data_IF_455936543714
#
_entry.id   IF_455936543714
#
_cell.length_a   1.000
_cell.length_b   1.000
_cell.length_c   1.000
_cell.angle_alpha   90.00
_cell.angle_beta   90.00
_cell.angle_gamma   90.00
#
_symmetry.space_group_name_H-M   'P 1'
#
loop_
_entity.id
_entity.type
_entity.pdbx_description
1 polymer ?
#
# COMPACT_ATOMS: atom_id res chain seq x y z
N UNK A 1 -47.50 23.29 73.79
CA UNK A 1 -48.92 23.91 73.61
C UNK A 1 -49.60 23.45 72.04
N UNK A 2 -50.72 23.34 71.12
CA UNK A 2 -51.83 23.86 70.69
C UNK A 2 -51.36 23.40 68.83
N UNK A 3 -52.17 22.86 68.18
CA UNK A 3 -53.36 22.22 67.53
C UNK A 3 -53.04 22.02 66.70
N UNK A 4 -53.10 20.40 66.38
CA UNK A 4 -54.67 19.62 65.75
C UNK A 4 -55.17 20.95 64.70
N UNK A 5 -55.45 20.32 63.80
CA UNK A 5 -57.00 19.70 62.92
C UNK A 5 -56.77 19.18 61.68
N UNK A 6 -57.55 17.78 62.14
CA UNK A 6 -58.00 16.63 60.84
C UNK A 6 -58.72 17.24 60.06
N UNK A 7 -58.78 17.26 58.72
CA UNK A 7 -59.97 17.27 57.99
C UNK A 7 -60.21 16.22 57.22
N UNK A 8 -61.19 15.68 57.32
CA UNK A 8 -61.17 14.36 56.15
C UNK A 8 -62.62 14.99 55.22
N UNK A 9 -62.90 14.81 54.08
CA UNK A 9 -63.89 14.55 53.47
C UNK A 9 -63.82 13.35 52.04
N UNK A 10 -63.97 12.53 52.36
CA UNK A 10 -65.41 11.14 51.51
C UNK A 10 -65.45 11.37 50.38
N UNK A 11 -65.04 10.54 49.60
CA UNK A 11 -65.33 9.94 48.64
C UNK A 11 -67.01 9.95 47.65
N UNK A 12 -66.48 9.69 46.54
CA UNK A 12 -67.93 9.52 45.58
C UNK A 12 -66.95 8.55 44.43
N UNK A 13 -67.33 7.77 44.55
CA UNK A 13 -67.12 6.21 43.57
C UNK A 13 -68.36 6.38 42.31
N UNK A 14 -67.81 6.71 41.15
CA UNK A 14 -68.56 6.52 39.67
C UNK A 14 -68.14 5.92 38.90
N UNK A 15 -68.31 4.35 38.33
CA UNK A 15 -68.14 3.63 37.50
C UNK A 15 -68.55 4.55 36.18
N UNK A 16 -67.68 4.39 35.28
CA UNK A 16 -68.11 4.76 34.09
C UNK A 16 -67.32 3.40 33.30
N UNK A 17 -67.79 2.89 32.75
CA UNK A 17 -67.54 1.23 32.04
C UNK A 17 -67.39 1.70 30.56
N UNK A 18 -65.96 2.67 29.92
CA UNK A 18 -65.74 2.72 28.02
C UNK A 18 -64.71 2.00 28.19
N UNK A 19 -64.82 1.62 27.13
CA UNK A 19 -63.96 0.29 25.96
C UNK A 19 -62.83 0.90 26.04
N UNK A 20 -61.42 -0.30 26.59
CA UNK A 20 -60.17 -0.68 25.78
C UNK A 20 -60.20 -0.19 24.34
N UNK A 21 -59.62 0.88 23.69
CA UNK A 21 -58.66 0.72 22.99
C UNK A 21 -57.67 1.06 22.77
N UNK A 22 -56.76 -0.12 23.76
CA UNK A 22 -55.26 -0.06 23.40
C UNK A 22 -54.97 0.06 21.81
N UNK A 23 -54.50 1.68 21.54
CA UNK A 23 -53.34 1.53 20.81
C UNK A 23 -52.31 0.99 20.64
N UNK A 24 -52.48 -0.14 20.42
CA UNK A 24 -50.53 -0.79 19.75
C UNK A 24 -50.48 0.07 19.10
N UNK A 25 -49.63 1.65 19.20
CA UNK A 25 -48.22 1.96 18.70
C UNK A 25 -47.25 0.93 18.91
N UNK A 26 -47.23 -0.02 18.43
CA UNK A 26 -46.12 -1.08 17.74
C UNK A 26 -45.08 0.22 16.82
N UNK A 27 -44.57 1.45 17.20
CA UNK A 27 -43.67 1.53 16.46
C UNK A 27 -43.10 0.62 15.96
N UNK A 28 -42.90 -0.07 14.71
CA UNK A 28 -42.08 -1.09 14.02
C UNK A 28 -40.74 0.39 13.58
N UNK A 29 -39.89 0.37 14.40
CA UNK A 29 -38.82 0.99 13.70
C UNK A 29 -38.45 -0.18 12.62
N UNK A 30 -39.04 0.43 11.55
CA UNK A 30 -38.27 0.17 10.37
C UNK A 30 -36.64 0.48 10.74
N UNK A 31 -35.58 -0.53 10.80
CA UNK A 31 -34.29 -0.44 10.69
C UNK A 31 -34.26 0.20 9.31
N UNK A 32 -33.78 0.48 9.14
CA UNK A 32 -33.70 0.94 7.75
C UNK A 32 -32.05 -0.11 7.39
N UNK A 33 -32.54 -0.56 6.74
CA UNK A 33 -31.16 -1.20 6.36
C UNK A 33 -30.16 -0.59 5.73
N UNK A 34 -29.23 -0.92 6.34
CA UNK A 34 -27.83 -0.11 5.95
C UNK A 34 -27.59 -0.64 4.62
N UNK A 35 -27.13 0.73 3.60
CA UNK A 35 -26.74 -0.37 2.18
C UNK A 35 -25.38 -1.16 1.91
N UNK A 36 -25.54 -1.94 1.49
CA UNK A 36 -24.19 -3.16 1.54
C UNK A 36 -24.15 -2.79 0.10
N UNK A 37 -22.99 -3.48 0.26
CA UNK A 37 -21.72 -3.77 -1.39
C UNK A 37 -21.76 -5.25 -1.16
N UNK A 38 -21.29 -5.52 -2.51
CA UNK A 38 -21.76 -7.26 -2.94
C UNK A 38 -19.67 -6.90 -3.63
N UNK A 39 -18.99 -7.83 -2.95
CA UNK A 39 -17.77 -8.72 -3.59
C UNK A 39 -17.37 -9.59 -4.09
N UNK A 40 -17.15 -9.93 -5.58
CA UNK A 40 -17.08 -11.36 -5.72
C UNK A 40 -16.22 -11.93 -5.30
N UNK A 41 -15.53 -13.07 -4.39
CA UNK A 41 -14.55 -13.97 -3.70
C UNK A 41 -13.59 -14.32 -4.96
N UNK A 42 -14.67 -14.70 -6.45
CA UNK A 42 -14.10 -15.60 -7.47
C UNK A 42 -12.68 -14.32 -8.48
N UNK A 43 -13.77 -13.11 -8.40
CA UNK A 43 -13.01 -11.64 -9.07
C UNK A 43 -11.63 -11.05 -8.24
N UNK A 44 -11.90 -11.36 -6.56
CA UNK A 44 -10.95 -11.00 -5.92
C UNK A 44 -9.91 -11.44 -5.55
N UNK A 45 -9.97 -12.73 -6.18
CA UNK A 45 -8.85 -14.02 -6.01
C UNK A 45 -7.96 -13.61 -7.32
N UNK A 46 -9.14 -13.49 -8.55
CA UNK A 46 -7.94 -13.16 -9.80
C UNK A 46 -7.59 -12.28 -9.90
N UNK A 47 -7.99 -10.88 -9.22
CA UNK A 47 -7.38 -9.55 -8.60
C UNK A 47 -6.01 -9.75 -7.88
N UNK A 48 -6.08 -10.29 -6.94
CA UNK A 48 -4.95 -10.75 -6.00
C UNK A 48 -4.03 -11.37 -6.42
N UNK A 49 -4.33 -12.47 -7.67
CA UNK A 49 -3.26 -12.86 -8.58
C UNK A 49 -2.99 -11.35 -9.56
N UNK A 50 -3.32 -10.77 -10.22
CA UNK A 50 -2.97 -9.82 -10.81
C UNK A 50 -2.29 -8.65 -9.61
N UNK A 51 -2.37 -8.66 -8.94
CA UNK A 51 -1.53 -7.66 -7.22
C UNK A 51 -0.11 -8.45 -8.27
N UNK A 52 0.33 -9.67 -7.39
CA UNK A 52 1.40 -10.01 -7.61
C UNK A 52 2.12 -9.99 -8.70
N UNK A 53 1.66 -10.97 -9.85
CA UNK A 53 1.66 -10.57 -11.26
C UNK A 53 2.17 -9.16 -11.73
N UNK A 54 1.45 -8.35 -11.57
CA UNK A 54 1.89 -7.28 -11.93
C UNK A 54 2.76 -6.14 -11.29
N UNK A 55 2.99 -6.66 -10.22
CA UNK A 55 4.03 -6.09 -9.10
C UNK A 55 5.23 -6.83 -8.91
N UNK A 56 5.48 -8.10 -9.95
CA UNK A 56 6.61 -8.69 -10.36
C UNK A 56 6.91 -8.59 -11.68
N UNK A 57 5.91 -7.85 -12.78
CA UNK A 57 6.99 -7.42 -14.20
C UNK A 57 7.25 -5.95 -14.06
N UNK A 58 6.42 -5.09 -12.93
CA UNK A 58 6.76 -3.66 -12.93
C UNK A 58 8.14 -3.27 -11.98
N UNK A 59 8.59 -4.47 -10.73
CA UNK A 59 9.58 -4.29 -9.91
C UNK A 59 10.88 -4.94 -10.89
N UNK A 60 10.53 -6.27 -11.70
CA UNK A 60 11.49 -6.56 -12.69
C UNK A 60 12.10 -5.39 -13.76
N UNK A 61 11.02 -4.58 -13.98
CA UNK A 61 11.31 -4.07 -14.79
C UNK A 61 12.06 -2.47 -14.45
N UNK A 62 11.43 -1.91 -13.30
CA UNK A 62 12.19 -1.18 -12.84
C UNK A 62 13.66 -1.18 -12.38
N UNK A 63 14.14 -2.72 -11.53
CA UNK A 63 15.57 -3.06 -11.59
C UNK A 63 16.53 -2.39 -12.21
N UNK A 64 15.62 -2.53 -13.74
CA UNK A 64 16.84 -2.19 -14.89
C UNK A 64 17.36 -0.98 -14.67
N UNK A 65 16.94 0.16 -14.04
CA UNK A 65 16.78 1.36 -13.75
C UNK A 65 17.18 2.01 -12.56
N UNK A 66 17.74 1.00 -11.40
CA UNK A 66 17.49 1.36 -9.67
C UNK A 66 18.75 2.19 -9.42
N UNK A 67 18.34 3.31 -8.92
CA UNK A 67 19.36 4.31 -9.07
C UNK A 67 20.58 4.45 -10.00
N UNK A 68 20.33 4.43 -11.19
CA UNK A 68 20.92 5.27 -12.27
C UNK A 68 21.11 6.56 -12.36
N UNK A 69 20.23 7.03 -12.07
CA UNK A 69 19.63 8.52 -12.44
C UNK A 69 18.90 9.17 -10.60
N UNK A 70 19.72 9.61 -10.25
CA UNK A 70 19.44 10.92 -8.89
C UNK A 70 19.23 12.01 -9.19
N UNK A 71 20.25 12.34 -10.13
CA UNK A 71 20.29 14.05 -10.41
C UNK A 71 21.76 13.76 -9.61
N UNK A 72 21.99 15.47 -9.58
CA UNK A 72 23.49 15.96 -8.49
C UNK A 72 23.24 16.27 -7.26
N UNK A 73 23.44 15.14 -6.01
CA UNK A 73 23.15 15.34 -5.16
C UNK A 73 24.36 15.12 -4.21
N UNK A 74 24.86 16.39 -3.42
CA UNK A 74 26.10 16.19 -2.96
C UNK A 74 27.27 16.28 -4.15
N UNK A 75 28.11 14.68 -3.37
CA UNK A 75 29.06 14.76 -4.53
C UNK A 75 28.64 13.41 -5.79
N UNK A 76 27.72 13.39 -5.12
CA UNK A 76 27.00 11.69 -6.55
C UNK A 76 26.33 12.68 -7.50
N UNK A 77 27.37 12.16 -8.77
CA UNK A 77 26.88 12.91 -9.94
C UNK A 77 26.13 12.13 -11.15
N UNK A 78 25.22 11.49 -11.49
CA UNK A 78 24.50 11.12 -12.19
C UNK A 78 24.09 11.59 -13.33
N UNK A 79 24.40 13.06 -13.57
CA UNK A 79 23.55 13.40 -15.03
C UNK A 79 22.34 14.08 -14.85
N UNK A 80 21.92 13.99 -16.41
CA UNK A 80 20.66 14.32 -16.46
C UNK A 80 19.95 13.19 -16.30
N UNK A 81 18.37 13.51 -16.07
CA UNK A 81 17.43 12.06 -15.83
C UNK A 81 16.94 11.53 -17.53
N UNK A 82 16.75 10.55 -17.42
CA UNK A 82 16.15 9.52 -18.58
C UNK A 82 14.83 10.24 -18.84
N UNK A 83 14.22 10.20 -20.26
CA UNK A 83 13.43 10.63 -21.46
C UNK A 83 12.62 9.69 -21.85
N UNK A 84 11.80 9.68 -22.00
CA UNK A 84 10.33 9.08 -23.15
C UNK A 84 11.68 8.28 -24.55
N UNK A 85 12.36 9.13 -24.82
CA UNK A 85 13.67 8.52 -25.54
C UNK A 85 14.50 7.57 -25.58
N UNK A 86 14.44 7.18 -24.06
CA UNK A 86 15.68 6.26 -23.16
C UNK A 86 15.11 4.75 -23.47
N UNK A 87 13.81 4.54 -23.38
CA UNK A 87 13.04 3.32 -23.81
C UNK A 87 13.66 2.47 -24.79
N UNK A 88 14.21 1.57 -24.41
CA UNK A 88 14.41 0.82 -25.81
C UNK A 88 15.82 0.85 -25.85
N UNK A 89 16.92 1.66 -25.01
CA UNK A 89 17.95 1.95 -25.21
C UNK A 89 19.21 1.26 -24.26
N UNK A 90 20.08 1.09 -24.29
CA UNK A 90 21.53 0.30 -23.80
C UNK A 90 21.22 1.04 -22.25
N UNK A 91 20.87 0.49 -21.00
CA UNK A 91 21.48 0.58 -19.54
C UNK A 91 22.80 1.55 -19.17
N UNK A 92 22.11 2.54 -18.30
CA UNK A 92 23.42 2.92 -17.93
C UNK A 92 23.91 2.60 -16.57
N UNK A 93 25.13 3.02 -16.06
CA UNK A 93 25.27 2.68 -14.59
C UNK A 93 25.03 2.91 -13.31
N UNK A 94 24.54 2.52 -12.47
CA UNK A 94 24.07 3.12 -11.08
C UNK A 94 25.23 3.70 -10.10
N UNK A 95 24.37 4.36 -9.00
CA UNK A 95 25.78 4.88 -7.92
C UNK A 95 26.55 3.93 -7.49
N UNK A 96 26.33 2.90 -8.11
CA UNK A 96 27.39 1.89 -7.32
C UNK A 96 27.84 1.45 -8.21
N UNK A 97 27.83 1.43 -9.71
CA UNK A 97 28.90 1.29 -10.81
C UNK A 97 28.76 -0.67 -10.92
N UNK A 98 27.54 -1.00 -10.21
CA UNK A 98 27.34 -2.57 -10.57
C UNK A 98 26.31 -3.18 -11.63
N UNK A 99 26.19 -4.16 -12.12
CA UNK A 99 25.44 -4.80 -13.34
C UNK A 99 25.15 -3.88 -14.21
N UNK A 100 26.49 -3.24 -15.43
CA UNK A 100 26.61 -2.15 -16.37
C UNK A 100 26.58 -3.12 -17.49
N UNK A 101 25.56 -3.78 -18.18
CA UNK A 101 24.56 -3.13 -18.47
C UNK A 101 23.75 -4.07 -17.19
N UNK A 102 23.04 -4.25 -16.63
CA UNK A 102 22.32 -4.68 -16.01
C UNK A 102 22.28 -6.07 -16.36
N UNK A 103 22.31 -6.97 -15.33
CA UNK A 103 22.06 -8.43 -15.44
C UNK A 103 20.57 -8.92 -15.73
N UNK A 104 19.56 -8.17 -15.36
CA UNK A 104 18.20 -8.13 -16.03
C UNK A 104 17.72 -7.87 -17.10
N UNK A 105 18.44 -6.92 -18.11
CA UNK A 105 18.44 -6.44 -18.93
C UNK A 105 19.07 -5.56 -19.61
N UNK A 106 20.03 -5.89 -20.45
CA UNK A 106 21.06 -4.76 -21.45
C UNK A 106 20.26 -3.25 -22.42
N UNK A 107 19.04 -3.34 -21.93
CA UNK A 107 18.26 -2.01 -22.52
C UNK A 107 16.92 -1.96 -21.58
N UNK A 108 16.52 -0.81 -21.59
CA UNK A 108 15.78 -0.23 -20.68
C UNK A 108 14.31 -0.28 -21.36
N UNK A 109 13.75 -1.93 -21.20
CA UNK A 109 12.83 -2.17 -21.43
C UNK A 109 11.96 -3.28 -20.25
N UNK A 110 10.81 -3.77 -20.76
CA UNK A 110 10.09 -4.52 -19.57
C UNK A 110 10.69 -6.01 -19.76
N UNK A 111 10.95 -6.43 -18.44
CA UNK A 111 11.75 -7.21 -18.04
C UNK A 111 10.04 -8.90 -17.67
N UNK A 112 10.59 -9.85 -18.73
CA UNK A 112 8.92 -10.93 -18.45
C UNK A 112 10.14 -12.01 -17.50
N UNK A 113 9.33 -13.37 -17.88
CA UNK A 113 9.42 -14.64 -16.74
C UNK A 113 7.99 -15.10 -17.50
N UNK A 114 9.19 -16.05 -18.83
CA UNK A 114 8.33 -17.21 -19.78
C UNK A 114 7.58 -18.41 -18.56
N UNK A 115 6.61 -18.53 -19.12
CA UNK A 115 6.00 -19.70 -18.58
C UNK A 115 7.04 -20.94 -17.40
N UNK A 116 8.10 -21.30 -18.02
CA UNK A 116 8.79 -22.33 -17.43
C UNK A 116 9.93 -21.60 -16.91
N UNK A 117 10.10 -20.39 -16.98
CA UNK A 117 10.77 -19.68 -15.75
C UNK A 117 10.78 -19.50 -14.38
N UNK A 118 10.91 -18.76 -13.80
CA UNK A 118 10.33 -18.18 -12.02
C UNK A 118 10.98 -17.08 -11.77
N UNK A 119 10.03 -16.41 -11.74
CA UNK A 119 9.90 -14.80 -10.79
C UNK A 119 11.37 -14.76 -9.29
N UNK A 120 12.22 -14.52 -9.15
CA UNK A 120 12.92 -13.93 -8.36
C UNK A 120 11.78 -13.19 -6.92
N UNK A 121 11.79 -13.12 -5.66
CA UNK A 121 11.35 -11.86 -4.78
C UNK A 121 12.82 -11.08 -4.98
N UNK A 122 11.95 -9.72 -4.18
CA UNK A 122 13.27 -8.79 -4.28
C UNK A 122 12.93 -8.09 -3.32
N UNK A 123 13.26 -6.83 -2.55
CA UNK A 123 12.80 -6.21 -1.35
C UNK A 123 11.66 -5.53 -1.65
N UNK A 124 11.18 -4.85 -3.05
CA UNK A 124 9.66 -4.75 -3.14
C UNK A 124 8.65 -5.48 -2.94
N UNK A 125 8.50 -6.86 -2.99
CA UNK A 125 7.72 -7.63 -2.94
C UNK A 125 8.47 -9.09 -1.66
N UNK A 126 8.76 -9.35 -0.99
CA UNK A 126 9.83 -10.53 -0.46
C UNK A 126 8.99 -10.07 0.95
N UNK A 127 8.83 -8.97 2.12
CA UNK A 127 8.68 -8.08 3.02
C UNK A 127 6.55 -8.32 2.75
N UNK A 128 6.71 -7.77 1.61
CA UNK A 128 4.92 -7.84 2.07
C UNK A 128 4.55 -9.48 1.36
N UNK A 129 5.28 -10.49 0.62
CA UNK A 129 4.70 -11.70 1.09
C UNK A 129 5.53 -12.49 2.02
N UNK A 130 6.31 -12.21 3.01
CA UNK A 130 6.71 -12.44 4.40
C UNK A 130 4.80 -11.84 5.44
N UNK A 131 5.18 -10.89 5.44
CA UNK A 131 3.51 -10.34 6.27
C UNK A 131 2.12 -11.16 5.97
N UNK A 132 1.98 -11.40 4.72
CA UNK A 132 0.97 -11.85 4.38
C UNK A 132 0.88 -13.52 4.82
N UNK A 133 2.19 -14.08 4.56
CA UNK A 133 2.49 -15.57 5.07
C UNK A 133 2.43 -15.59 6.84
N UNK A 134 2.95 -14.64 7.48
CA UNK A 134 2.72 -14.60 8.79
C UNK A 134 0.97 -14.23 9.57
N UNK A 135 0.59 -13.07 8.33
CA UNK A 135 -1.26 -13.33 9.11
C UNK A 135 -2.00 -14.39 8.45
N UNK A 136 -1.46 -15.21 7.47
CA UNK A 136 -2.05 -16.31 7.20
C UNK A 136 -1.86 -18.04 8.21
N UNK A 137 -0.75 -17.95 8.41
CA UNK A 137 -0.16 -18.71 9.45
C UNK A 137 -0.18 -18.79 11.13
N UNK A 138 -0.35 -17.61 11.30
CA UNK A 138 -0.76 -16.82 12.35
C UNK A 138 -2.46 -17.29 12.66
N UNK A 139 -2.96 -16.96 12.02
CA UNK A 139 -4.48 -17.24 12.07
C UNK A 139 -5.20 -15.47 12.17
N UNK A 140 -4.37 -14.29 12.20
CA UNK A 140 -4.60 -13.24 12.72
C UNK A 140 -4.39 -12.16 11.91
N UNK A 141 -5.58 -11.39 12.17
CA UNK A 141 -6.10 -10.30 11.26
C UNK A 141 -4.90 -8.88 11.67
N UNK A 142 -4.28 -9.29 13.04
CA UNK A 142 -3.37 -8.10 13.49
C UNK A 142 -2.15 -8.37 13.52
N UNK A 143 -0.97 -8.62 13.35
CA UNK A 143 0.40 -9.10 13.69
C UNK A 143 0.45 -8.47 14.90
N UNK A 144 0.95 -8.84 16.54
CA UNK A 144 1.62 -8.67 17.17
C UNK A 144 2.80 -8.14 17.12
N UNK A 145 3.32 -7.02 18.01
CA UNK A 145 4.93 -6.82 18.12
C UNK A 145 6.08 -8.17 18.09
N UNK A 146 5.87 -9.30 19.01
CA UNK A 146 6.25 -10.49 18.52
C UNK A 146 6.30 -11.36 17.80
N UNK A 147 5.08 -10.92 17.13
CA UNK A 147 5.06 -11.90 15.81
C UNK A 147 5.79 -11.29 14.54
N UNK A 148 5.58 -10.06 15.01
CA UNK A 148 6.51 -9.17 13.51
C UNK A 148 7.99 -9.83 13.69
N UNK A 149 8.87 -9.55 15.28
CA UNK A 149 10.23 -9.79 15.22
C UNK A 149 10.62 -11.26 15.02
N UNK A 150 9.30 -12.52 15.64
CA UNK A 150 10.12 -13.40 15.25
C UNK A 150 9.66 -14.04 14.04
N UNK A 151 8.49 -13.25 13.27
CA UNK A 151 8.77 -13.83 11.51
C UNK A 151 10.06 -13.08 11.28
N UNK A 152 10.20 -11.53 11.20
CA UNK A 152 11.50 -11.59 10.58
C UNK A 152 12.85 -12.18 11.37
N UNK A 153 13.20 -12.39 12.56
CA UNK A 153 14.64 -13.53 12.87
C UNK A 153 14.06 -14.89 11.89
N UNK A 154 13.31 -15.20 11.81
CA UNK A 154 12.90 -16.32 10.97
C UNK A 154 13.47 -16.42 9.85
N UNK A 155 12.56 -15.40 9.00
CA UNK A 155 12.72 -15.27 7.52
C UNK A 155 13.64 -14.51 6.73
N UNK A 156 14.18 -14.09 7.68
CA UNK A 156 15.11 -12.67 6.55
C UNK A 156 16.45 -13.44 6.96
N UNK A 157 17.57 -13.61 5.79
CA UNK A 157 18.99 -14.32 6.17
C UNK A 157 19.93 -13.41 7.28
N UNK A 158 20.14 -13.93 7.88
CA UNK A 158 21.23 -13.17 9.15
C UNK A 158 22.94 -12.80 8.45
N UNK A 159 22.91 -12.77 7.20
CA UNK A 159 24.32 -12.58 6.29
C UNK A 159 24.46 -11.32 6.17
N UNK A 160 25.85 -10.79 5.58
CA UNK A 160 25.41 -9.20 5.48
C UNK A 160 24.53 -8.78 3.88
N UNK A 161 24.78 -9.94 3.14
CA UNK A 161 24.08 -9.94 1.82
C UNK A 161 22.39 -10.16 1.94
N UNK A 162 21.77 -9.37 2.81
CA UNK A 162 20.44 -10.06 3.35
C UNK A 162 18.72 -9.15 2.09
N UNK A 163 19.84 -8.33 1.59
CA UNK A 163 18.81 -7.43 0.79
C UNK A 163 17.49 -6.67 1.61
N UNK A 164 17.77 -6.44 2.78
CA UNK A 164 17.63 -5.59 3.53
C UNK A 164 18.40 -4.24 3.43
N UNK A 165 17.63 -2.79 3.13
CA UNK A 165 18.30 -1.55 3.39
C UNK A 165 18.10 -0.54 4.36
N UNK A 166 18.75 -0.11 4.60
CA UNK A 166 18.75 1.94 5.58
C UNK A 166 17.70 1.31 6.97
N UNK A 167 16.58 1.60 6.89
CA UNK A 167 15.75 1.90 7.58
C UNK A 167 15.11 0.26 8.38
N UNK A 168 15.16 -0.66 7.05
CA UNK A 168 14.76 -2.46 7.58
C UNK A 168 15.89 -2.94 8.15
N UNK A 169 17.23 -2.77 7.65
CA UNK A 169 17.95 -3.53 8.55
C UNK A 169 18.00 -2.68 9.83
N UNK A 170 18.12 -1.49 9.73
CA UNK A 170 18.53 -1.35 11.24
C UNK A 170 16.93 -1.55 12.66
N UNK A 171 16.04 -1.80 11.63
CA UNK A 171 14.76 -2.40 12.79
C UNK A 171 15.35 -3.74 13.32
N UNK A 172 15.92 -4.84 12.08
CA UNK A 172 16.61 -6.14 11.94
C UNK A 172 17.01 -6.34 12.83
N UNK A 173 18.26 -5.35 12.47
CA UNK A 173 19.42 -4.99 14.40
C UNK A 173 18.58 -4.94 15.36
N UNK A 174 18.26 -4.17 15.65
CA UNK A 174 17.62 -3.96 16.78
C UNK A 174 16.88 -5.02 17.28
N UNK A 175 15.68 -5.99 16.37
CA UNK A 175 14.92 -7.21 16.76
C UNK A 175 15.90 -8.20 16.91
N UNK A 176 17.51 -8.29 16.99
CA UNK A 176 18.51 -9.33 17.01
C UNK A 176 18.38 -9.02 18.29
N UNK A 177 18.73 -7.45 18.94
CA UNK A 177 18.86 -7.08 20.54
C UNK A 177 17.46 -7.25 21.12
N UNK A 178 16.67 -7.62 21.02
CA UNK A 178 15.48 -7.95 21.67
C UNK A 178 14.64 -6.81 21.42
N UNK A 179 14.51 -5.39 20.62
CA UNK A 179 13.75 -4.80 20.58
C UNK A 179 12.79 -4.63 20.00
N UNK A 180 11.47 -4.78 20.12
CA UNK A 180 10.30 -4.96 19.27
C UNK A 180 9.52 -4.03 18.81
N UNK A 181 8.70 -4.11 17.63
CA UNK A 181 7.61 -2.82 17.36
C UNK A 181 7.24 -2.73 17.79
N UNK A 182 6.73 -0.94 18.29
CA UNK A 182 6.93 -0.38 17.42
C UNK A 182 8.37 0.24 17.39
N UNK A 183 9.47 0.45 18.61
CA UNK A 183 10.61 0.92 18.93
C UNK A 183 11.17 0.54 18.14
N UNK A 184 10.97 -0.35 17.02
CA UNK A 184 12.31 -0.83 15.94
C UNK A 184 12.51 0.67 14.93
N UNK A 185 11.27 1.21 14.93
CA UNK A 185 11.28 2.47 13.68
C UNK A 185 11.01 4.03 14.32
N UNK A 186 11.60 3.52 15.92
CA UNK A 186 11.47 4.90 17.08
C UNK A 186 12.76 5.73 16.27
N UNK A 187 12.56 7.13 16.12
CA UNK A 187 13.81 7.76 15.74
C UNK A 187 14.80 8.13 16.73
N UNK A 188 14.63 7.53 17.92
CA UNK A 188 16.17 7.69 18.71
C UNK A 188 16.51 6.43 18.54
N UNK A 189 15.74 5.33 17.82
CA UNK A 189 16.63 3.82 18.17
C UNK A 189 17.41 4.00 16.40
N UNK A 190 16.18 4.01 15.36
CA UNK A 190 16.53 4.31 14.05
C UNK A 190 16.67 5.34 13.72
N UNK A 191 17.73 5.90 12.96
CA UNK A 191 18.40 7.52 12.60
C UNK A 191 17.88 7.31 11.09
N UNK A 192 17.23 6.01 10.60
CA UNK A 192 16.63 5.98 9.11
C UNK A 192 15.13 6.02 9.03
N UNK A 193 14.27 6.27 10.18
CA UNK A 193 13.02 6.08 10.00
C UNK A 193 12.13 6.86 9.13
N UNK A 194 12.88 7.67 8.11
CA UNK A 194 12.40 8.99 6.95
C UNK A 194 12.68 8.41 5.83
N UNK A 195 12.95 6.65 5.67
CA UNK A 195 13.71 5.71 4.63
C UNK A 195 12.30 5.52 3.77
N UNK A 196 12.74 5.21 2.43
CA UNK A 196 11.68 4.60 2.02
C UNK A 196 10.93 2.96 2.34
N UNK A 197 11.69 2.30 3.10
CA UNK A 197 11.33 0.87 3.65
C UNK A 197 9.87 0.75 3.84
N UNK A 198 9.26 1.32 4.56
CA UNK A 198 7.97 1.04 4.96
C UNK A 198 6.54 1.21 4.01
N UNK A 199 6.95 2.27 2.65
CA UNK A 199 5.98 2.29 1.93
C UNK A 199 6.40 1.06 0.61
N UNK A 200 7.03 0.64 0.32
CA UNK A 200 7.98 -0.44 -0.44
C UNK A 200 6.84 -2.35 0.37
N UNK A 201 6.83 -2.01 1.77
CA UNK A 201 6.60 -3.32 1.98
C UNK A 201 5.43 -3.20 2.96
N UNK A 202 4.25 -2.56 2.91
CA UNK A 202 2.74 -2.32 3.28
C UNK A 202 1.81 -2.14 2.51
N UNK A 203 1.98 -1.74 1.39
CA UNK A 203 0.90 -1.53 0.53
C UNK A 203 -0.27 -2.44 0.97
N UNK A 204 0.19 -3.98 0.19
CA UNK A 204 -0.53 -5.07 0.26
C UNK A 204 -1.42 -5.22 1.44
N UNK A 205 -1.31 -4.27 2.85
CA UNK A 205 -2.40 -4.94 3.89
C UNK A 205 -3.72 -3.85 3.39
N UNK A 206 -3.86 -2.71 2.36
CA UNK A 206 -4.78 -2.45 1.94
C UNK A 206 -5.80 -3.40 1.15
N UNK A 207 -4.90 -4.61 0.56
CA UNK A 207 -6.01 -5.42 -0.46
C UNK A 207 -6.51 -6.64 1.06
N UNK A 208 -6.08 -6.55 2.37
CA UNK A 208 -6.74 -6.94 3.47
C UNK A 208 -7.93 -6.98 4.06
N UNK A 209 -8.21 -5.86 3.68
CA UNK A 209 -9.61 -4.32 3.91
C UNK A 209 -10.31 -3.99 2.86
N UNK A 210 -11.03 -4.80 1.90
CA UNK A 210 -11.56 -4.24 0.71
C UNK A 210 -12.29 -3.09 1.04
N UNK A 211 -12.41 -1.49 0.36
CA UNK A 211 -13.26 -0.93 0.61
C UNK A 211 -13.10 -0.21 1.95
N UNK A 212 -12.15 -0.36 2.76
CA UNK A 212 -12.43 0.10 4.49
C UNK A 212 -10.57 0.82 4.75
N UNK A 213 -10.32 1.90 4.21
CA UNK A 213 -8.95 2.18 4.55
C UNK A 213 -9.14 2.07 6.07
N UNK A 214 -10.02 2.76 6.59
CA UNK A 214 -10.01 2.74 8.27
C UNK A 214 -9.23 1.84 9.07
N UNK A 215 -9.56 0.35 8.11
CA UNK A 215 -9.59 -0.78 9.07
C UNK A 215 -7.99 -1.50 8.29
N UNK A 216 -7.46 -0.97 7.17
CA UNK A 216 -6.81 -1.46 6.38
C UNK A 216 -5.16 -0.47 7.04
N UNK A 217 -5.53 0.67 6.94
CA UNK A 217 -4.57 1.28 8.36
C UNK A 217 -4.39 1.00 10.13
N UNK A 218 -5.56 0.21 10.50
CA UNK A 218 -5.32 -0.19 11.78
C UNK A 218 -4.51 -1.54 11.29
N UNK A 219 -4.89 -2.07 10.26
CA UNK A 219 -3.76 -3.72 10.35
C UNK A 219 -2.26 -3.24 9.78
N UNK A 220 -2.44 -2.45 9.17
CA UNK A 220 -0.76 -1.61 8.81
C UNK A 220 -0.14 -1.05 9.84
N UNK A 221 -0.53 -0.01 10.94
CA UNK A 221 0.06 0.37 11.59
C UNK A 221 1.48 -0.43 12.09
N UNK A 222 0.97 -1.21 12.22
CA UNK A 222 2.39 -2.03 13.37
C UNK A 222 3.36 -2.28 12.26
N UNK A 223 3.39 -3.15 10.99
CA UNK A 223 3.92 -2.66 10.17
C UNK A 223 4.34 -1.65 10.00
N UNK A 224 3.65 -0.71 9.42
CA UNK A 224 4.51 0.40 9.20
C UNK A 224 5.68 1.05 9.99
N UNK A 225 5.26 0.90 11.30
CA UNK A 225 5.74 1.60 12.43
C UNK A 225 7.20 0.49 12.92
N UNK A 226 7.31 -0.59 12.37
CA UNK A 226 8.43 -1.17 12.53
C UNK A 226 10.06 -0.67 11.53
N UNK A 227 9.49 0.33 10.74
CA UNK A 227 11.00 1.19 10.08
C UNK A 227 10.23 2.29 10.22
N UNK A 228 9.32 2.60 10.03
CA UNK A 228 8.87 4.75 9.55
C UNK A 228 8.40 5.20 11.06
N UNK A 229 8.55 6.39 10.97
CA UNK A 229 7.82 7.18 11.33
C UNK A 229 7.73 8.45 10.88
N UNK A 230 6.66 9.73 11.16
CA UNK A 230 6.48 11.40 10.99
C UNK A 230 6.15 11.01 9.52
N UNK A 231 6.14 11.46 8.34
CA UNK A 231 6.61 11.57 6.94
C UNK A 231 6.52 10.07 6.15
N UNK A 232 7.54 10.04 6.61
CA UNK A 232 7.28 8.43 6.27
C UNK A 232 6.17 7.01 6.51
N UNK A 233 5.96 7.49 7.46
CA UNK A 233 4.17 7.15 8.27
C UNK A 233 3.57 7.25 7.54
N UNK A 234 3.15 8.89 7.06
CA UNK A 234 2.03 9.26 6.59
C UNK A 234 2.13 9.38 4.84
N UNK A 235 3.58 8.99 4.11
CA UNK A 235 3.55 8.39 2.97
C UNK A 235 2.95 6.73 2.89
N UNK A 236 3.42 5.91 3.77
CA UNK A 236 2.96 4.30 3.43
C UNK A 236 1.47 4.36 4.03
N UNK A 237 1.19 5.17 4.75
CA UNK A 237 -0.54 5.17 4.71
C UNK A 237 -1.23 5.43 3.65
N UNK A 238 -0.79 6.57 3.25
CA UNK A 238 -1.33 6.84 1.70
C UNK A 238 -1.35 6.18 0.84
N UNK A 239 -0.13 5.10 0.36
CA UNK A 239 -0.74 3.74 0.04
C UNK A 239 -1.42 2.65 0.45
N UNK A 240 -1.40 2.14 1.83
CA UNK A 240 -2.39 1.42 2.11
C UNK A 240 -4.08 1.90 1.28
N UNK A 241 -3.66 3.32 1.67
CA UNK A 241 -5.22 3.77 1.61
C UNK A 241 -5.57 3.37 0.32
N UNK A 242 -4.39 3.69 -0.64
CA UNK A 242 -4.85 3.50 -2.45
C UNK A 242 -5.02 2.41 -2.82
N UNK A 243 -4.44 1.11 -2.09
CA UNK A 243 -4.49 -0.10 -2.10
C UNK A 243 -6.19 -0.55 -1.46
N UNK A 244 -6.71 -0.23 -0.63
CA UNK A 244 -7.69 -0.30 -0.20
C UNK A 244 -9.17 -0.28 -0.62
N UNK A 245 -9.32 1.34 -1.45
CA UNK A 245 -9.99 1.71 -2.34
C UNK A 245 -9.73 1.36 -4.12
N UNK A 246 -8.58 0.66 -4.23
CA UNK A 246 -8.98 -0.16 -5.48
C UNK A 246 -10.01 -1.17 -5.59
N UNK A 247 -10.43 -1.64 -4.63
CA UNK A 247 -11.54 -2.70 -4.68
C UNK A 247 -13.02 -1.93 -5.10
N UNK A 248 -12.85 -0.33 -4.85
CA UNK A 248 -14.30 0.38 -5.17
C UNK A 248 -14.17 0.38 -7.13
N UNK A 249 -15.29 -0.81 -7.35
CA UNK A 249 -15.49 -0.55 -9.05
C UNK A 249 -16.55 -0.10 -9.81
N UNK A 250 -17.81 0.06 -8.83
CA UNK A 250 -19.39 0.42 -9.57
C UNK A 250 -19.58 2.14 -9.91
N UNK A 251 -18.58 2.73 -9.35
CA UNK A 251 -19.13 4.26 -9.26
C UNK A 251 -18.18 5.47 -10.40
N UNK A 252 -17.40 4.56 -10.67
CA UNK A 252 -16.24 5.55 -11.97
C UNK A 252 -15.44 5.13 -12.64
N UNK A 253 -16.29 5.35 -14.16
CA UNK A 253 -15.96 4.68 -15.41
C UNK A 253 -15.02 4.50 -15.91
N UNK A 254 -13.31 5.34 -16.02
CA UNK A 254 -12.52 4.86 -16.43
C UNK A 254 -11.36 4.64 -15.44
N UNK A 255 -10.10 4.12 -16.11
CA UNK A 255 -8.99 3.81 -15.02
C UNK A 255 -8.18 4.90 -14.44
N UNK A 256 -8.09 6.26 -15.37
CA UNK A 256 -7.80 8.00 -14.68
C UNK A 256 -8.69 7.83 -14.18
N UNK A 257 -9.87 8.10 -14.13
CA UNK A 257 -11.24 8.93 -13.35
C UNK A 257 -10.99 7.66 -11.75
N UNK A 258 -10.53 6.26 -11.76
CA UNK A 258 -10.36 5.70 -10.72
C UNK A 258 -9.34 6.15 -9.88
N UNK A 259 -8.07 6.43 -10.83
CA UNK A 259 -6.76 6.50 -9.87
C UNK A 259 -7.42 8.04 -9.08
N UNK A 260 -7.65 9.06 -10.15
CA UNK A 260 -7.94 10.67 -9.62
C UNK A 260 -8.55 10.55 -8.58
N UNK A 261 -9.32 9.55 -8.48
CA UNK A 261 -10.35 9.54 -7.46
C UNK A 261 -9.67 8.82 -5.88
N UNK A 262 -9.04 7.88 -6.10
CA UNK A 262 -8.27 7.20 -4.90
C UNK A 262 -7.37 8.27 -4.57
N UNK A 263 -6.46 8.74 -5.55
CA UNK A 263 -5.40 9.62 -5.21
C UNK A 263 -5.96 10.74 -4.25
N UNK A 264 -6.96 11.70 -4.45
CA UNK A 264 -7.53 12.26 -3.98
C UNK A 264 -7.77 12.06 -2.66
N UNK A 265 -8.73 11.06 -2.39
CA UNK A 265 -9.09 10.29 -1.18
C UNK A 265 -7.71 10.11 -0.01
N UNK A 266 -6.45 9.13 -0.88
CA UNK A 266 -5.52 8.95 -0.05
C UNK A 266 -4.68 10.09 0.27
N UNK A 267 -4.90 11.29 -0.73
CA UNK A 267 -4.22 12.64 -0.06
C UNK A 267 -5.05 13.20 1.29
N UNK A 268 -6.25 12.93 1.70
CA UNK A 268 -6.62 12.80 2.79
C UNK A 268 -6.09 12.41 4.66
N UNK A 269 -5.21 11.54 4.06
CA UNK A 269 -4.42 10.79 5.30
C UNK A 269 -3.18 11.58 5.56
N UNK A 270 -2.43 12.50 4.45
CA UNK A 270 -1.11 13.39 4.45
C UNK A 270 -1.57 14.66 5.73
N UNK A 271 -1.08 15.02 6.24
CA UNK A 271 -1.05 15.99 6.91
C UNK A 271 -1.07 17.75 6.53
N UNK A 272 -2.00 18.67 6.14
CA UNK A 272 -2.15 19.53 4.99
C UNK A 272 -0.81 20.82 4.93
N UNK A 273 0.23 20.04 6.30
CA UNK A 273 1.48 20.93 6.34
C UNK A 273 2.27 20.17 6.35
N UNK A 274 2.12 19.02 5.92
CA UNK A 274 3.24 18.21 5.78
C UNK A 274 3.82 18.01 4.10
N UNK A 275 5.31 18.09 4.12
CA UNK A 275 6.20 18.14 3.27
C UNK A 275 5.40 16.82 1.69
N UNK A 276 4.91 16.12 2.79
CA UNK A 276 4.23 15.11 1.58
C UNK A 276 2.54 15.36 0.66
N UNK A 277 2.59 15.91 1.49
CA UNK A 277 1.18 17.10 0.94
C UNK A 277 1.44 18.11 0.03
N UNK A 278 2.11 18.70 0.40
CA UNK A 278 2.63 19.66 -0.78
C UNK A 278 3.44 18.80 -1.92
N UNK A 279 3.67 17.94 -1.82
CA UNK A 279 4.39 16.81 -3.07
C UNK A 279 3.36 16.36 -3.89
N UNK A 280 2.53 15.97 -3.07
CA UNK A 280 1.09 15.65 -3.70
C UNK A 280 0.52 16.63 -4.84
N UNK A 281 0.43 17.42 -3.99
CA UNK A 281 -0.55 18.46 -4.40
C UNK A 281 0.19 19.70 -5.64
N UNK A 282 1.46 19.50 -5.08
CA UNK A 282 2.48 20.56 -6.27
C UNK A 282 2.58 19.27 -7.85
N UNK A 283 2.90 17.68 -7.23
CA UNK A 283 2.55 17.23 -8.84
C UNK A 283 1.64 17.15 -9.23
N UNK A 284 0.61 17.36 -8.57
CA UNK A 284 -0.95 16.77 -9.02
C UNK A 284 -1.11 17.87 -9.95
N UNK A 285 -0.72 18.91 -9.68
CA UNK A 285 -1.20 20.90 -10.13
C UNK A 285 -0.14 20.35 -11.85
N UNK A 286 0.98 20.21 -11.42
CA UNK A 286 1.92 19.51 -12.95
C UNK A 286 0.93 19.01 -13.94
N UNK A 287 0.54 17.94 -13.60
CA UNK A 287 -0.49 17.03 -14.45
C UNK A 287 -1.45 17.86 -14.75
N UNK A 288 -2.22 18.38 -13.83
CA UNK A 288 -3.06 18.99 -14.19
C UNK A 288 -2.94 20.17 -15.02
N UNK A 289 -1.84 21.16 -15.25
CA UNK A 289 -1.80 22.06 -16.04
C UNK A 289 -1.31 21.71 -17.38
N UNK A 290 -1.03 20.09 -17.63
CA UNK A 290 -0.53 19.77 -19.20
C UNK A 290 1.04 19.98 -19.11
N UNK A 291 1.91 19.85 -18.48
CA UNK A 291 3.33 19.80 -18.17
C UNK A 291 3.96 18.34 -18.80
N UNK A 292 4.96 18.10 -19.71
CA UNK A 292 5.08 17.06 -19.86
C UNK A 292 5.70 15.89 -18.81
N UNK A 293 5.35 14.85 -18.40
CA UNK A 293 5.85 14.19 -17.11
C UNK A 293 7.48 14.10 -17.00
N UNK A 294 8.71 14.92 -18.16
CA UNK A 294 9.87 14.83 -17.93
C UNK A 294 10.52 16.06 -17.19
N UNK A 295 9.52 17.57 -17.38
CA UNK A 295 9.45 18.46 -16.85
C UNK A 295 8.76 18.46 -15.39
N UNK A 296 8.42 17.53 -15.11
CA UNK A 296 7.39 17.90 -14.04
C UNK A 296 8.01 16.80 -12.98
N UNK A 297 8.85 15.66 -13.15
CA UNK A 297 9.81 15.13 -12.24
C UNK A 297 11.09 15.97 -12.12
N UNK A 298 11.36 17.12 -13.70
CA UNK A 298 13.16 17.85 -13.07
C UNK A 298 12.35 18.93 -11.78
N UNK A 299 11.17 19.00 -12.65
CA UNK A 299 9.82 20.32 -11.30
C UNK A 299 10.57 20.20 -9.57
N UNK A 300 10.07 18.70 -10.02
CA UNK A 300 10.47 17.86 -8.07
C UNK A 300 11.06 18.02 -7.45
N UNK A 301 12.38 17.25 -8.30
CA UNK A 301 13.68 17.27 -7.79
C UNK A 301 14.33 18.45 -7.73
N UNK A 302 14.20 19.85 -8.89
CA UNK A 302 15.08 21.09 -8.25
C UNK A 302 14.11 21.38 -7.20
N UNK A 303 13.12 21.05 -6.62
CA UNK A 303 12.13 21.79 -5.59
C UNK A 303 12.28 21.43 -4.37
N UNK A 304 12.74 19.86 -4.58
CA UNK A 304 12.80 18.86 -3.43
C UNK A 304 14.44 18.50 -3.27
N UNK A 305 14.50 17.91 -3.68
CA UNK A 305 15.83 17.51 -3.79
C UNK A 305 17.42 18.52 -3.80
N UNK A 306 16.84 19.36 -4.81
CA UNK A 306 18.19 20.60 -4.96
C UNK A 306 17.87 21.84 -4.02
N UNK A 307 16.67 22.59 -3.71
CA UNK A 307 16.35 23.76 -3.15
C UNK A 307 15.44 23.03 -1.43
N UNK A 308 15.20 22.31 -1.43
CA UNK A 308 14.78 21.45 0.01
C UNK A 308 13.52 22.59 0.37
N UNK A 309 12.45 22.91 -0.35
CA UNK A 309 11.04 23.27 -0.36
C UNK A 309 10.02 22.49 0.66
N UNK A 310 9.19 23.66 1.26
CA UNK A 310 7.92 23.11 2.17
C UNK A 310 8.36 22.34 3.20
N UNK A 311 9.49 22.66 3.87
CA UNK A 311 9.89 21.90 5.14
C UNK A 311 10.60 20.23 4.77
N UNK A 312 11.17 20.11 3.36
CA UNK A 312 11.79 18.71 3.32
C UNK A 312 13.17 19.18 3.24
N UNK A 313 13.70 18.18 4.75
CA UNK A 313 15.14 18.81 5.13
C UNK A 313 15.97 17.12 5.16
N UNK A 314 16.49 16.95 3.66
CA UNK A 314 17.59 16.27 3.67
C UNK A 314 19.27 16.75 4.55
N UNK A 315 19.63 17.67 3.90
CA UNK A 315 20.71 18.24 4.57
C UNK A 315 21.24 18.08 5.59
N UNK A 316 19.93 18.90 6.89
CA UNK A 316 20.50 19.03 7.93
C UNK A 316 20.21 17.75 8.86
N UNK A 317 19.22 16.91 8.38
CA UNK A 317 19.17 15.72 9.06
C UNK A 317 19.92 14.61 8.49
N UNK A 318 20.97 14.60 7.44
CA UNK A 318 22.07 13.98 7.19
C UNK A 318 21.26 13.01 6.86
N UNK A 319 20.60 12.90 5.60
CA UNK A 319 19.48 11.64 5.10
C UNK A 319 21.33 10.94 4.90
N UNK A 320 20.79 9.26 5.10
CA UNK A 320 21.31 8.29 4.19
C UNK A 320 21.58 8.70 2.30
N UNK A 321 22.88 8.91 1.99
CA UNK A 321 23.22 8.91 0.39
C UNK A 321 22.57 10.17 -0.30
N UNK A 322 22.52 11.26 1.06
CA UNK A 322 21.68 12.53 0.66
C UNK A 322 20.70 12.79 0.43
N UNK A 323 19.52 11.78 1.06
CA UNK A 323 18.11 11.44 0.70
C UNK A 323 17.55 10.68 -0.36
N UNK A 324 18.37 10.14 -1.05
CA UNK A 324 18.68 8.97 -2.58
C UNK A 324 17.52 8.12 -2.29
N UNK A 325 17.64 7.49 -0.78
CA UNK A 325 16.51 6.55 -0.72
C UNK A 325 15.15 7.19 0.42
N UNK A 326 15.16 8.80 0.53
CA UNK A 326 14.28 9.09 1.30
C UNK A 326 12.71 8.97 0.79
N UNK A 327 11.81 8.88 1.46
CA UNK A 327 10.34 8.73 1.18
C UNK A 327 9.73 9.67 0.38
N UNK A 328 10.17 10.92 0.88
CA UNK A 328 9.29 12.23 0.48
C UNK A 328 10.05 11.89 -1.53
N UNK A 329 11.09 12.20 -1.38
CA UNK A 329 11.27 11.94 -2.80
C UNK A 329 11.23 11.35 -3.77
N UNK A 330 11.03 10.00 -3.83
CA UNK A 330 10.55 8.86 -3.47
C UNK A 330 9.05 8.83 -4.33
N UNK A 331 8.29 8.97 -3.06
CA UNK A 331 6.65 9.20 -3.10
C UNK A 331 6.66 10.34 -4.11
N UNK A 332 7.21 11.58 -4.43
CA UNK A 332 7.11 12.22 -5.12
C UNK A 332 7.14 11.79 -6.35
N UNK A 333 8.13 10.89 -6.58
CA UNK A 333 8.82 10.86 -8.24
C UNK A 333 7.66 9.52 -8.36
N UNK A 334 7.30 8.86 -7.14
CA UNK A 334 6.29 7.78 -7.85
C UNK A 334 4.83 8.33 -8.07
N UNK A 335 4.17 9.86 -7.40
CA UNK A 335 3.41 10.26 -8.14
C UNK A 335 3.01 11.14 -9.62
N UNK A 336 4.57 10.81 -10.34
CA UNK A 336 4.94 11.35 -11.41
C UNK A 336 4.40 10.48 -12.65
N UNK A 337 4.69 9.06 -12.42
CA UNK A 337 4.48 7.29 -12.92
C UNK A 337 2.82 7.36 -12.60
N UNK A 338 2.31 7.23 -11.64
CA UNK A 338 0.89 7.43 -11.47
C UNK A 338 -0.05 8.24 -11.89
N UNK A 339 0.19 9.62 -11.85
CA UNK A 339 -0.52 10.41 -12.62
C UNK A 339 -0.53 10.63 -14.11
N UNK A 340 0.59 10.33 -14.62
CA UNK A 340 0.77 10.52 -15.96
C UNK A 340 0.42 9.39 -16.73
N UNK A 341 1.01 8.24 -16.06
CA UNK A 341 0.73 6.84 -16.70
C UNK A 341 -1.33 6.59 -16.90
N UNK A 342 -1.88 6.88 -16.29
CA UNK A 342 -3.14 7.56 -16.56
C UNK A 342 -3.73 6.36 -16.17
N UNK A 343 -3.37 5.10 -15.03
CA UNK A 343 -3.75 3.99 -15.33
C UNK A 343 -3.24 2.88 -16.08
N UNK A 344 -2.89 3.55 -17.18
CA UNK A 344 -2.39 2.32 -18.21
C UNK A 344 -1.26 1.75 -17.92
N UNK A 345 -1.18 0.13 -17.46
CA UNK A 345 -0.07 -0.08 -16.95
C UNK A 345 1.31 -0.34 -17.73
N UNK A 346 0.98 -0.49 -19.02
CA UNK A 346 2.65 -0.30 -19.75
C UNK A 346 3.30 1.21 -19.42
N UNK A 347 2.33 1.92 -19.70
CA UNK A 347 2.99 3.55 -19.42
C UNK A 347 3.47 3.94 -18.27
N UNK A 348 2.48 3.39 -16.87
CA UNK A 348 2.55 3.58 -15.48
C UNK A 348 4.11 3.12 -15.48
N UNK A 349 4.58 1.56 -15.73
CA UNK A 349 5.69 0.96 -15.41
C UNK A 349 6.79 2.11 -16.41
N UNK A 350 6.67 2.16 -17.70
CA UNK A 350 7.63 2.76 -18.43
C UNK A 350 7.65 4.57 -17.55
N UNK A 351 7.21 5.21 -17.26
CA UNK A 351 7.21 6.35 -16.53
C UNK A 351 8.20 6.08 -15.24
N UNK A 352 8.21 4.92 -14.12
CA UNK A 352 8.02 5.17 -13.40
C UNK A 352 9.88 4.51 -13.67
N UNK A 353 10.15 3.54 -14.58
CA UNK A 353 11.45 3.06 -14.65
C UNK A 353 12.28 4.05 -14.98
N UNK A 354 12.07 4.87 -15.65
CA UNK A 354 12.40 6.16 -15.92
C UNK A 354 12.86 7.87 -15.23
N UNK A 355 11.94 7.22 -14.60
CA UNK A 355 11.76 8.62 -13.86
C UNK A 355 13.02 8.59 -12.39
N UNK A 356 13.54 7.81 -12.27
CA UNK A 356 15.04 7.85 -11.76
C UNK A 356 14.96 7.50 -10.39
N UNK A 357 15.87 7.80 -9.43
CA UNK A 357 15.89 7.37 -7.99
C UNK A 357 15.49 5.74 -7.71
N UNK A 358 14.60 5.54 -6.74
CA UNK A 358 14.73 4.10 -6.82
C UNK A 358 13.80 3.67 -7.66
N UNK A 359 14.00 3.45 -8.70
CA UNK A 359 12.70 3.20 -10.00
C UNK A 359 12.22 1.90 -9.77
N UNK A 360 12.70 0.67 -8.69
CA UNK A 360 11.71 -0.57 -9.13
C UNK A 360 10.98 -0.34 -7.75
N UNK A 361 10.82 0.67 -6.99
CA UNK A 361 9.93 0.62 -5.87
C UNK A 361 8.46 1.28 -6.43
N UNK A 362 8.56 2.71 -7.34
CA UNK A 362 7.31 3.34 -7.41
C UNK A 362 6.63 2.17 -8.61
N UNK A 363 7.34 1.73 -9.94
CA UNK A 363 6.54 0.61 -10.80
C UNK A 363 5.91 -0.86 -10.03
N UNK A 364 6.43 -1.05 -8.93
CA UNK A 364 6.47 -2.45 -8.27
C UNK A 364 4.70 -1.89 -7.69
N UNK A 365 4.88 -0.97 -7.09
CA UNK A 365 3.71 -0.46 -6.12
C UNK A 365 2.72 0.01 -7.21
N UNK A 366 2.67 0.73 -8.13
CA UNK A 366 1.53 1.22 -9.35
C UNK A 366 2.02 -0.04 -9.78
N UNK A 367 2.63 -1.34 -10.88
CA UNK A 367 2.42 -2.34 -11.13
C UNK A 367 1.70 -3.08 -10.20
N UNK A 368 1.54 -3.49 -9.31
CA UNK A 368 0.60 -4.16 -8.06
C UNK A 368 -0.59 -3.73 -8.05
N UNK A 369 -0.62 -2.35 -7.87
CA UNK A 369 -2.19 -1.96 -7.98
C UNK A 369 -2.64 -1.74 -8.79
N UNK A 370 -2.22 -1.60 -10.02
CA UNK A 370 -3.15 -1.22 -11.67
C UNK A 370 -3.31 -2.84 -11.80
N UNK A 371 -1.87 -3.86 -11.53
CA UNK A 371 -2.23 -5.80 -11.49
C UNK A 371 -3.31 -5.72 -10.78
N UNK A 372 -3.89 -5.41 -9.76
CA UNK A 372 -5.03 -5.70 -9.32
C UNK A 372 -6.21 -5.49 -9.51
N UNK A 373 -6.21 -4.00 -10.30
CA UNK A 373 -7.64 -3.37 -10.75
C UNK A 373 -8.11 -4.16 -12.00
N UNK A 374 -7.05 -4.77 -12.72
CA UNK A 374 -7.39 -5.17 -13.98
C UNK A 374 -7.68 -7.00 -13.76
N UNK A 375 -6.54 -7.69 -13.01
CA UNK A 375 -6.54 -8.84 -12.92
C UNK A 375 -5.58 -9.31 -13.60
N UNK A 376 -5.77 -10.88 -13.35
CA UNK A 376 -4.34 -11.73 -14.03
C UNK A 376 -4.70 -11.54 -15.59
N UNK A 377 -6.05 -12.02 -16.21
CA UNK A 377 -6.38 -11.91 -17.56
C UNK A 377 -6.41 -10.25 -17.99
N UNK A 378 -6.15 -9.61 -17.58
CA UNK A 378 -6.18 -7.80 -17.85
C UNK A 378 -4.63 -7.56 -18.49
N UNK A 379 -3.66 -8.27 -17.42
CA UNK A 379 -2.34 -8.49 -17.71
C UNK A 379 -1.73 -8.97 -19.04
N UNK A 380 -2.42 -9.90 -19.01
CA UNK A 380 -1.91 -10.88 -20.14
C UNK A 380 -2.71 -10.40 -21.19
N UNK A 381 -3.46 -9.51 -21.30
CA UNK A 381 -4.05 -9.01 -22.38
C UNK A 381 -3.45 -8.04 -22.91
N UNK A 382 -2.95 -7.09 -21.90
CA UNK A 382 -2.60 -5.85 -22.18
C UNK A 382 -1.05 -5.87 -22.54
N UNK A 383 -0.17 -7.58 -22.12
CA UNK A 383 1.03 -7.65 -22.74
C UNK A 383 0.63 -8.26 -23.90
N UNK A 384 -0.14 -9.08 -24.59
CA UNK A 384 -0.49 -10.41 -25.12
C UNK A 384 0.35 -11.65 -25.37
N UNK A 385 0.43 -12.26 -23.90
CA UNK A 385 1.52 -12.81 -23.40
C UNK A 385 0.83 -13.85 -22.15
N UNK A 386 1.55 -14.88 -22.15
CA UNK A 386 1.53 -15.55 -20.79
C UNK A 386 2.20 -15.51 -20.04
N UNK A 387 2.41 -15.72 -18.95
CA UNK A 387 3.88 -15.41 -18.05
C UNK A 387 3.58 -16.68 -16.75
N UNK A 388 5.27 -16.85 -17.06
CA UNK A 388 5.44 -17.62 -15.80
C UNK A 388 4.28 -17.27 -14.16
N UNK A 389 3.76 -18.48 -13.40
CA UNK A 389 3.00 -18.38 -12.28
C UNK A 389 3.69 -18.64 -11.12
N UNK A 390 5.18 -18.58 -10.88
CA UNK A 390 6.09 -19.45 -10.51
C UNK A 390 6.80 -18.39 -9.24
N UNK A 391 7.07 -17.86 -8.07
CA UNK A 391 7.62 -17.35 -7.73
C UNK A 391 8.83 -18.32 -6.49
N UNK A 392 9.86 -17.40 -6.44
CA UNK A 392 10.39 -18.03 -5.47
C UNK A 392 11.30 -16.98 -4.57
N UNK A 393 10.82 -16.68 -3.21
CA UNK A 393 10.76 -16.17 -1.90
C UNK A 393 12.34 -16.47 -1.47
N UNK A 394 12.91 -17.47 -1.39
CA UNK A 394 14.31 -18.02 -1.34
C UNK A 394 15.53 -17.49 -2.01
N UNK A 395 15.16 -16.17 -3.21
CA UNK A 395 16.11 -15.49 -3.41
C UNK A 395 16.82 -14.04 -2.95
N UNK A 396 16.00 -13.97 -1.34
CA UNK A 396 15.87 -12.73 -0.81
C UNK A 396 15.67 -13.45 0.52
N UNK A 397 14.98 -13.76 0.68
CA UNK A 397 14.68 -14.95 2.22
C UNK A 397 14.57 -15.65 2.41
N UNK A 398 13.93 -16.53 3.61
CA UNK A 398 14.79 -18.00 4.14
C UNK A 398 13.29 -18.69 4.54
N UNK A 399 13.39 -20.06 4.95
CA UNK A 399 12.64 -20.78 5.92
C UNK A 399 11.14 -20.58 5.45
N UNK A 400 10.64 -20.67 4.47
CA UNK A 400 9.59 -21.00 3.57
C UNK A 400 9.78 -22.12 3.51
N UNK A 401 8.57 -22.26 3.30
CA UNK A 401 7.71 -24.65 2.50
C UNK A 401 8.16 -24.66 1.20
N UNK A 402 8.68 -25.54 0.74
CA UNK A 402 8.63 -25.77 -0.93
C UNK A 402 9.97 -25.09 -0.86
N UNK A 403 10.95 -25.50 -0.24
CA UNK A 403 12.25 -24.75 -0.81
C UNK A 403 11.92 -23.32 -1.09
N UNK A 404 11.30 -22.42 -0.67
CA UNK A 404 10.90 -21.53 -1.27
C UNK A 404 10.17 -21.08 -2.68
N UNK A 405 10.01 -21.79 -3.10
CA UNK A 405 8.83 -21.99 -4.52
C UNK A 405 7.00 -21.75 -4.32
N UNK A 406 6.69 -20.93 -4.74
CA UNK A 406 5.27 -20.77 -4.59
C UNK A 406 4.75 -20.28 -5.59
N UNK A 407 3.45 -20.28 -5.83
CA UNK A 407 2.65 -20.09 -7.12
C UNK A 407 2.00 -18.73 -6.86
N UNK A 408 1.41 -17.68 -7.92
CA UNK A 408 0.50 -16.74 -7.43
C UNK A 408 -0.71 -17.03 -7.10
N UNK A 409 -0.91 -18.13 -7.68
CA UNK A 409 -2.79 -18.90 -7.42
C UNK A 409 -2.62 -19.17 -6.10
N UNK A 410 -1.36 -19.61 -5.46
CA UNK A 410 -1.15 -20.00 -3.93
C UNK A 410 -1.13 -18.70 -2.76
N UNK A 411 -0.80 -17.82 -3.61
CA UNK A 411 -0.31 -16.33 -3.08
C UNK A 411 -1.48 -15.71 -2.72
N UNK A 412 -2.13 -15.71 -4.27
CA UNK A 412 -3.89 -15.05 -3.99
C UNK A 412 -4.80 -16.21 -3.37
N UNK A 413 -4.61 -17.21 -3.10
CA UNK A 413 -5.44 -18.36 -2.46
C UNK A 413 -5.42 -17.87 -0.51
N UNK A 414 -4.03 -17.26 -0.51
CA UNK A 414 -3.30 -17.05 1.06
C UNK A 414 -4.13 -15.61 1.33
N UNK A 415 -4.25 -14.63 0.53
CA UNK A 415 -4.73 -13.58 0.49
C UNK A 415 -5.88 -13.44 0.87
N UNK A 416 -6.84 -14.12 0.04
CA UNK A 416 -8.30 -13.93 -0.10
C UNK A 416 -8.71 -14.55 1.26
N UNK A 417 -7.88 -15.85 1.99
CA UNK A 417 -7.91 -16.23 2.92
C UNK A 417 -7.82 -15.33 4.44
N UNK A 418 -6.98 -14.64 4.26
CA UNK A 418 -6.70 -13.15 5.40
C UNK A 418 -7.82 -12.23 4.94
N UNK A 419 -8.49 -11.72 3.81
CA UNK A 419 -9.24 -11.32 3.43
C UNK A 419 -10.54 -11.88 4.10
N UNK A 420 -11.02 -12.67 3.80
CA UNK A 420 -12.24 -13.69 4.31
C UNK A 420 -12.13 -13.36 5.63
N UNK A 421 -11.19 -13.59 6.14
CA UNK A 421 -10.84 -13.40 7.87
C UNK A 421 -11.72 -11.68 8.56
N UNK A 422 -10.68 -11.27 7.69
CA UNK A 422 -11.36 -9.80 7.97
C UNK A 422 -12.41 -9.00 7.77
N UNK A 423 -12.69 -9.37 6.86
CA UNK A 423 -14.46 -9.00 6.28
C UNK A 423 -15.02 -9.53 7.67
N UNK A 424 -15.02 -10.77 8.06
CA UNK A 424 -16.25 -11.56 8.90
C UNK A 424 -15.79 -10.99 10.47
N UNK A 425 -14.42 -10.86 10.61
CA UNK A 425 -14.32 -10.63 11.71
C UNK A 425 -13.94 -9.07 12.35
N UNK A 426 -13.67 -8.27 11.26
CA UNK A 426 -13.49 -6.81 11.50
C UNK A 426 -14.29 -5.53 10.69
N UNK A 427 -14.96 -6.35 9.86
CA UNK A 427 -15.51 -5.61 8.96
C UNK A 427 -17.38 -5.80 9.43
N UNK A 428 -17.62 -6.67 9.99
CA UNK A 428 -18.68 -7.46 10.74
C UNK A 428 -19.26 -7.85 9.07
N UNK A 429 -18.69 -7.75 7.88
CA UNK A 429 -19.19 -8.74 6.93
C UNK A 429 -19.51 -10.12 6.99
N UNK A 430 -20.56 -10.96 5.85
CA UNK A 430 -20.43 -11.64 5.62
C UNK A 430 -20.18 -12.48 4.30
N UNK A 431 -20.12 -13.73 4.33
CA UNK A 431 -19.33 -14.66 3.14
C UNK A 431 -21.29 -15.51 2.92
N UNK A 432 -21.35 -14.94 1.63
CA UNK A 432 -22.58 -15.58 0.65
C UNK A 432 -22.10 -16.98 0.02
N UNK A 433 -21.50 -17.79 0.52
CA UNK A 433 -20.66 -19.44 -0.30
C UNK A 433 -22.00 -19.60 -1.09
N UNK A 434 -22.87 -19.59 -1.08
CA UNK A 434 -23.87 -20.11 -2.87
C UNK A 434 -23.42 -19.36 -4.02
N UNK A 435 -23.28 -18.00 -3.67
CA UNK A 435 -22.86 -16.77 -4.63
C UNK A 435 -21.32 -16.54 -4.51
N UNK A 436 -20.81 -17.44 -3.79
CA UNK A 436 -19.36 -16.78 -3.56
C UNK A 436 -18.88 -15.34 -3.43
N UNK A 437 -19.38 -14.58 -2.70
CA UNK A 437 -19.45 -13.16 -2.31
C UNK A 437 -19.02 -12.73 -1.21
N UNK A 438 -18.56 -11.50 -0.77
CA UNK A 438 -19.21 -10.83 0.68
C UNK A 438 -19.94 -9.59 0.03
N UNK A 439 -20.84 -10.00 1.31
CA UNK A 439 -21.65 -8.68 1.57
C UNK A 439 -21.59 -7.92 2.70
N UNK A 440 -20.91 -6.73 2.70
CA UNK A 440 -19.96 -5.66 3.53
C UNK A 440 -21.23 -4.59 3.56
N UNK A 441 -21.63 -3.82 5.10
CA UNK A 441 -22.35 -2.91 5.13
C UNK A 441 -21.82 -1.51 4.69
N UNK A 442 -22.55 -0.85 4.15
CA UNK A 442 -22.04 0.77 3.57
C UNK A 442 -21.53 1.39 4.88
N UNK A 443 -22.41 1.61 6.37
CA UNK A 443 -22.01 2.07 7.09
C UNK A 443 -20.37 1.69 7.56
N UNK A 444 -20.06 0.65 7.57
CA UNK A 444 -18.32 -0.12 7.67
C UNK A 444 -17.66 0.97 6.85
N UNK A 445 -18.05 1.43 5.51
CA UNK A 445 -17.30 2.48 4.69
C UNK A 445 -16.88 3.86 4.99
N UNK A 446 -16.12 3.97 6.38
CA UNK A 446 -15.70 5.49 7.22
C UNK A 446 -14.74 5.71 6.20
N UNK A 447 -14.90 6.97 5.60
CA UNK A 447 -13.61 7.66 5.61
C UNK A 447 -12.88 8.36 6.53
N UNK A 448 -11.62 8.28 6.19
CA UNK A 448 -10.37 8.06 6.86
C UNK A 448 -10.60 9.39 7.96
N UNK A 449 -11.59 10.21 8.21
CA UNK A 449 -11.64 11.68 8.73
C UNK A 449 -13.13 11.74 9.72
N UNK A 450 -13.34 10.66 10.08
CA UNK A 450 -14.23 10.69 11.50
C UNK A 450 -13.68 10.34 12.69
#
# INVERSE_FOLDING_TARGET
>A
MKKLITFFLIIFFSCNTDNQKQDENKINSIKKEEPTISISRDKYYDQLYGFWLGQCIANWTGLVTEMDKIGNIGEIKTGDFYTRDDWGKPDQPNIWEEGVPSDLSSTIDFVFKDYDEIWGSDDDTDIEYMYQYLLYTNESNILSPKQIRDGWLKHIKPEEENYLWVSNQKAFDLMKDGVLPPETGNPNLNEHFEMIDAQLTTEIFGLFAPTRPDLALKIAHLPIQTTAREEAEDISKFYVTMYSLASITDTIKTMNERISWMSDKAREVLPDSSYSAHMFDYTQKLYKSGIPWEQARDSIYYRYQVNQEDGYDITSKKLYCNGCFAAGINFAASLVSLFYGEGDLKETIKIGTLAGWDSDNPTATWGGLIGFMIGKDGIEETFDRKFSNRFNIHRTRQNFPNDGIDTFENMAKKGLIVTDRVVTEEMGGIIDLKKNIWIITQSSIKTVNQ
#
